data_IF_474350418449
#
_entry.id   IF_474350418449
#
_cell.length_a   1.000
_cell.length_b   1.000
_cell.length_c   1.000
_cell.angle_alpha   90.00
_cell.angle_beta   90.00
_cell.angle_gamma   90.00
#
_symmetry.space_group_name_H-M   'P 1'
#
loop_
_entity.id
_entity.type
_entity.pdbx_description
1 polymer ?
#
# COMPACT_ATOMS: atom_id res chain seq x y z
N UNK A 1 33.25 -10.45 -21.17
CA UNK A 1 31.79 -10.87 -21.01
C UNK A 1 30.44 -9.55 -21.31
N UNK A 2 30.15 -9.50 -22.38
CA UNK A 2 28.88 -8.21 -22.20
C UNK A 2 27.84 -8.07 -20.95
N UNK A 3 27.89 -7.30 -20.38
CA UNK A 3 26.64 -7.78 -19.34
C UNK A 3 25.67 -7.14 -20.14
N UNK A 4 24.18 -8.08 -19.89
CA UNK A 4 23.20 -7.68 -20.63
C UNK A 4 22.59 -6.26 -19.89
N UNK A 5 22.56 -5.14 -20.67
CA UNK A 5 21.93 -3.47 -19.85
C UNK A 5 20.73 -4.02 -19.10
N UNK A 6 20.00 -5.01 -19.49
CA UNK A 6 18.83 -5.15 -18.47
C UNK A 6 18.99 -5.79 -17.27
N UNK A 7 20.48 -6.50 -16.94
CA UNK A 7 20.60 -7.13 -15.95
C UNK A 7 22.06 -6.06 -15.04
N UNK A 8 22.31 -4.83 -15.69
CA UNK A 8 22.86 -3.24 -15.43
C UNK A 8 21.50 -2.63 -14.81
N UNK A 9 20.32 -2.82 -15.14
CA UNK A 9 19.13 -2.28 -14.94
C UNK A 9 18.50 -2.56 -13.24
N UNK A 10 18.73 -3.58 -13.51
CA UNK A 10 18.21 -4.64 -12.13
C UNK A 10 18.99 -4.78 -11.36
N UNK A 11 20.49 -4.72 -11.49
CA UNK A 11 21.37 -4.55 -10.49
C UNK A 11 21.18 -2.95 -10.10
N UNK A 12 21.01 -2.61 -10.40
CA UNK A 12 20.73 -0.61 -10.37
C UNK A 12 19.81 -0.33 -9.13
N UNK A 13 18.42 -0.65 -9.47
CA UNK A 13 17.49 -0.55 -8.70
C UNK A 13 17.41 -1.57 -7.84
N UNK A 14 18.35 -2.82 -7.12
CA UNK A 14 18.43 -3.35 -5.96
C UNK A 14 19.53 -2.61 -5.63
N UNK A 15 20.34 -2.33 -5.84
CA UNK A 15 21.01 -1.26 -4.87
C UNK A 15 20.54 -0.16 -4.27
N UNK A 16 19.81 0.32 -5.50
CA UNK A 16 19.15 1.63 -4.83
C UNK A 16 17.85 1.62 -3.64
N UNK A 17 17.30 0.17 -4.08
CA UNK A 17 15.62 -0.03 -3.47
C UNK A 17 15.83 -1.05 -2.78
N UNK A 18 16.72 -2.11 -2.83
CA UNK A 18 16.50 -3.44 -1.69
C UNK A 18 16.06 -4.52 -2.98
N UNK A 19 15.12 -3.98 -3.62
CA UNK A 19 14.17 -4.49 -4.25
C UNK A 19 14.61 -5.77 -5.46
N UNK A 20 14.83 -7.38 -5.11
CA UNK A 20 14.97 -7.91 -5.51
C UNK A 20 14.16 -8.39 -7.30
N UNK A 21 15.41 -8.32 -8.53
CA UNK A 21 13.80 -8.86 -9.21
C UNK A 21 14.38 -10.45 -9.32
N UNK A 22 13.56 -11.31 -8.82
CA UNK A 22 13.28 -12.52 -8.67
C UNK A 22 13.04 -13.65 -9.95
N UNK A 23 13.74 -14.50 -9.97
CA UNK A 23 13.67 -15.63 -11.26
C UNK A 23 11.90 -15.44 -11.43
N UNK A 24 11.25 -15.55 -12.59
CA UNK A 24 9.90 -15.95 -13.06
C UNK A 24 9.44 -14.57 -12.85
N UNK A 25 10.05 -13.53 -12.35
CA UNK A 25 9.39 -11.63 -13.05
C UNK A 25 10.16 -11.11 -13.93
N UNK A 26 11.72 -11.39 -14.09
CA UNK A 26 12.35 -11.19 -15.32
C UNK A 26 11.83 -10.59 -16.19
N UNK A 27 10.67 -11.66 -16.88
CA UNK A 27 9.99 -11.64 -18.70
C UNK A 27 9.63 -10.07 -18.16
N UNK A 28 8.57 -10.15 -17.24
CA UNK A 28 7.61 -8.71 -16.97
C UNK A 28 8.32 -7.37 -16.62
N UNK A 29 9.56 -7.91 -16.06
CA UNK A 29 10.62 -6.56 -15.53
C UNK A 29 10.78 -5.97 -16.97
N UNK A 30 11.56 -6.86 -17.76
CA UNK A 30 12.51 -6.62 -19.16
C UNK A 30 11.35 -5.61 -19.89
N UNK A 31 9.77 -6.15 -19.74
CA UNK A 31 8.95 -5.72 -20.55
C UNK A 31 8.72 -4.00 -20.26
N UNK A 32 8.24 -3.74 -18.91
CA UNK A 32 8.19 -2.62 -18.37
C UNK A 32 9.38 -2.14 -18.32
N UNK A 33 10.57 -2.54 -18.23
CA UNK A 33 11.79 -1.11 -18.98
C UNK A 33 11.65 -0.96 -20.80
N UNK A 34 11.12 -2.14 -20.80
CA UNK A 34 11.11 -1.58 -23.03
C UNK A 34 9.82 -0.67 -22.88
N UNK A 35 8.72 -0.32 -22.10
CA UNK A 35 7.79 0.24 -22.46
C UNK A 35 8.35 1.35 -21.84
N UNK A 36 9.10 1.72 -20.58
CA UNK A 36 9.58 3.01 -20.13
C UNK A 36 10.75 3.66 -21.15
N UNK A 37 11.52 2.23 -21.98
CA UNK A 37 12.00 3.52 -22.62
C UNK A 37 11.47 4.01 -23.89
N UNK A 38 10.85 3.35 -24.70
CA UNK A 38 9.69 3.76 -25.45
C UNK A 38 9.49 5.45 -25.51
N UNK A 39 8.91 5.31 -23.79
CA UNK A 39 8.09 6.18 -23.38
C UNK A 39 9.39 7.90 -22.81
N UNK A 40 10.64 7.38 -23.11
CA UNK A 40 11.58 8.34 -22.71
C UNK A 40 12.59 8.28 -24.15
N UNK A 41 12.11 7.78 -25.04
CA UNK A 41 12.35 7.61 -26.81
C UNK A 41 14.47 7.23 -26.42
N UNK A 42 14.42 6.48 -25.64
CA UNK A 42 16.23 5.47 -25.31
C UNK A 42 15.80 4.33 -25.89
N UNK A 43 16.71 4.39 -26.51
CA UNK A 43 16.94 3.24 -27.62
C UNK A 43 17.32 1.95 -27.23
N UNK A 44 18.00 1.41 -26.49
CA UNK A 44 18.34 0.54 -25.43
C UNK A 44 18.26 0.29 -23.81
N UNK A 45 18.43 -0.85 -23.43
CA UNK A 45 18.57 -1.26 -21.68
C UNK A 45 19.89 -0.82 -21.28
N UNK A 46 20.93 -0.44 -22.07
CA UNK A 46 22.00 0.16 -21.22
C UNK A 46 22.10 1.62 -21.62
N UNK A 47 21.60 2.27 -22.23
CA UNK A 47 21.58 3.43 -22.28
C UNK A 47 19.99 4.21 -20.98
N UNK A 48 19.89 3.00 -20.77
CA UNK A 48 18.24 3.78 -20.05
C UNK A 48 19.27 3.17 -18.17
N UNK A 49 19.95 2.21 -18.26
CA UNK A 49 20.88 2.16 -16.81
C UNK A 49 21.33 3.58 -16.74
N UNK A 50 22.44 4.61 -17.76
CA UNK A 50 23.00 5.11 -17.92
C UNK A 50 22.21 6.11 -17.54
N UNK A 51 20.83 6.73 -17.97
CA UNK A 51 20.19 7.77 -17.79
C UNK A 51 19.69 7.72 -16.35
N UNK A 52 19.17 6.35 -15.45
CA UNK A 52 19.02 6.22 -14.26
C UNK A 52 19.79 6.58 -13.46
N UNK A 53 21.48 6.41 -13.97
CA UNK A 53 22.15 6.53 -12.90
C UNK A 53 22.92 8.03 -13.06
N UNK A 54 22.97 8.81 -14.03
CA UNK A 54 23.25 10.07 -14.24
C UNK A 54 22.64 11.10 -14.28
N UNK A 55 21.39 11.03 -14.81
CA UNK A 55 20.49 12.29 -15.25
C UNK A 55 18.68 11.81 -14.94
N UNK A 56 18.61 10.56 -14.44
CA UNK A 56 17.12 10.47 -14.03
C UNK A 56 17.06 11.09 -12.63
N UNK A 57 15.55 11.83 -12.63
CA UNK A 57 15.29 12.54 -11.17
C UNK A 57 15.10 11.02 -10.17
N UNK A 58 15.47 11.05 -9.02
CA UNK A 58 15.27 10.13 -8.06
C UNK A 58 13.98 9.39 -7.85
N UNK A 59 12.50 10.07 -8.82
CA UNK A 59 11.42 9.39 -8.83
C UNK A 59 11.50 8.15 -10.05
N UNK A 60 12.38 8.48 -10.80
CA UNK A 60 12.57 7.22 -11.98
C UNK A 60 12.31 5.79 -11.84
N UNK A 61 13.32 5.89 -10.22
CA UNK A 61 13.42 4.58 -9.92
C UNK A 61 12.05 4.22 -9.80
N UNK A 62 11.59 4.80 -9.03
CA UNK A 62 9.97 4.89 -8.10
C UNK A 62 9.04 4.35 -9.84
N UNK A 63 8.97 5.30 -10.63
CA UNK A 63 8.07 4.99 -11.90
C UNK A 63 7.85 3.94 -12.43
N UNK A 64 9.38 3.09 -12.44
CA UNK A 64 9.74 1.51 -13.16
C UNK A 64 8.87 0.94 -12.19
N UNK A 65 9.65 1.08 -10.45
CA UNK A 65 8.45 -0.45 -9.59
C UNK A 65 7.36 -0.54 -9.74
N UNK A 66 6.84 0.99 -9.59
CA UNK A 66 4.94 1.09 -10.31
C UNK A 66 4.55 -0.03 -10.72
N UNK A 67 5.53 0.17 -12.05
CA UNK A 67 4.85 -0.83 -13.17
C UNK A 67 5.00 -1.90 -12.44
N UNK A 68 5.51 -2.88 -11.99
CA UNK A 68 6.08 -3.96 -11.74
C UNK A 68 5.10 -4.39 -9.95
N UNK A 69 4.48 -3.24 -9.40
CA UNK A 69 3.96 -3.62 -8.63
C UNK A 69 2.20 -4.23 -9.29
N UNK A 70 1.97 -5.44 -7.84
CA UNK A 70 0.48 -6.17 -8.07
C UNK A 70 -0.54 -5.20 -7.40
N UNK A 71 -1.15 -4.13 -7.57
CA UNK A 71 -1.70 -3.77 -6.48
C UNK A 71 -2.96 -4.46 -6.35
N UNK A 72 -2.84 -5.81 -6.25
CA UNK A 72 -4.51 -6.23 -5.51
C UNK A 72 -5.07 -6.05 -3.86
N UNK A 73 -5.56 -4.91 -4.20
CA UNK A 73 -5.97 -4.93 -2.67
C UNK A 73 -7.33 -4.84 -2.80
N UNK A 74 -8.13 -5.15 -1.71
CA UNK A 74 -9.53 -4.94 -1.41
C UNK A 74 -9.63 -4.99 0.57
N UNK A 75 -10.86 -4.19 0.49
CA UNK A 75 -11.48 -3.98 2.01
C UNK A 75 -11.76 -5.05 2.55
N UNK A 76 -11.08 -5.48 3.95
CA UNK A 76 -11.33 -6.58 5.01
C UNK A 76 -10.61 -7.88 3.85
N UNK A 77 -9.34 -7.74 3.23
CA UNK A 77 -8.53 -8.96 3.02
C UNK A 77 -7.45 -9.62 4.22
N UNK A 78 -7.82 -10.27 3.92
CA UNK A 78 -7.00 -11.71 5.02
C UNK A 78 -7.50 -11.66 6.05
N UNK A 79 -9.08 -11.69 6.16
CA UNK A 79 -9.82 -11.87 7.40
C UNK A 79 -9.71 -12.47 8.37
N UNK A 80 -8.65 -13.80 8.29
CA UNK A 80 -8.52 -14.55 9.50
C UNK A 80 -7.07 -13.63 9.79
N UNK A 81 -6.22 -12.75 9.41
CA UNK A 81 -5.51 -11.74 10.36
C UNK A 81 -5.91 -11.05 11.15
N UNK A 82 -7.50 -10.37 10.38
CA UNK A 82 -8.34 -9.39 10.49
C UNK A 82 -9.18 -9.70 12.09
N UNK A 83 -9.04 -10.99 12.02
CA UNK A 83 -9.90 -11.80 13.17
C UNK A 83 -8.75 -12.02 14.17
N UNK A 84 -7.68 -12.70 13.83
CA UNK A 84 -7.18 -12.37 15.12
C UNK A 84 -6.36 -10.87 15.64
N UNK A 85 -5.89 -9.98 14.82
CA UNK A 85 -5.75 -8.86 15.08
C UNK A 85 -6.76 -8.14 16.18
N UNK A 86 -8.10 -8.27 15.66
CA UNK A 86 -9.27 -7.92 16.25
C UNK A 86 -9.09 -8.26 18.26
N UNK A 87 -9.21 -9.75 18.10
CA UNK A 87 -9.85 -10.52 19.28
C UNK A 87 -8.56 -10.68 19.73
N UNK A 88 -7.24 -10.54 19.46
CA UNK A 88 -5.96 -10.77 20.29
C UNK A 88 -5.10 -9.61 20.79
N UNK A 89 -4.74 -9.26 19.50
CA UNK A 89 -3.58 -8.23 19.52
C UNK A 89 -4.21 -6.62 19.94
N UNK A 90 -5.16 -6.32 19.72
CA UNK A 90 -5.91 -5.10 19.90
C UNK A 90 -6.48 -5.15 21.58
N UNK A 91 -6.84 -6.06 21.60
CA UNK A 91 -7.23 -6.08 23.57
C UNK A 91 -6.03 -5.86 24.08
N UNK A 92 -4.57 -6.64 23.81
CA UNK A 92 -3.33 -6.63 24.65
C UNK A 92 -2.67 -5.21 24.65
N UNK A 93 -3.05 -4.66 23.21
CA UNK A 93 -2.85 -3.35 22.88
C UNK A 93 -3.10 -2.20 23.41
N UNK A 94 -4.28 -2.30 23.65
CA UNK A 94 -5.24 -1.24 24.61
C UNK A 94 -4.52 -1.39 25.82
N UNK A 95 -4.57 -2.68 26.43
CA UNK A 95 -4.04 -2.74 27.60
C UNK A 95 -3.36 -2.29 28.47
N UNK A 96 -2.24 -2.32 27.70
CA UNK A 96 -0.85 -1.59 27.36
C UNK A 96 -0.47 0.00 27.58
N UNK A 97 -1.65 0.30 26.71
CA UNK A 97 -1.78 1.89 26.12
C UNK A 97 -2.20 2.51 27.52
N UNK A 98 -3.16 2.03 27.53
CA UNK A 98 -4.12 2.20 28.95
C UNK A 98 -2.91 2.60 30.31
N UNK A 99 -2.38 1.69 30.33
CA UNK A 99 -1.27 1.46 31.50
C UNK A 99 -0.07 2.50 31.65
N UNK A 100 -0.12 3.19 30.03
CA UNK A 100 1.46 3.95 30.20
C UNK A 100 0.76 5.48 29.25
N UNK A 101 1.24 5.43 27.69
CA UNK A 101 0.75 7.40 27.05
C UNK A 101 -0.35 7.35 26.43
N UNK A 102 -0.97 5.83 26.71
CA UNK A 102 -3.14 6.10 25.87
C UNK A 102 -3.18 6.94 24.75
N UNK A 103 -1.12 6.28 24.19
CA UNK A 103 -1.33 6.40 22.54
C UNK A 103 -0.60 5.13 21.72
N UNK A 104 -1.33 5.11 20.91
CA UNK A 104 -1.39 3.97 19.74
C UNK A 104 -0.91 4.49 18.31
N UNK A 105 0.05 4.04 17.54
CA UNK A 105 0.52 3.86 16.26
C UNK A 105 0.26 2.42 15.84
N UNK A 106 -0.48 2.62 14.70
CA UNK A 106 -0.51 1.08 13.81
C UNK A 106 0.10 1.99 12.24
N UNK A 107 0.95 1.06 12.11
CA UNK A 107 1.30 1.83 10.70
C UNK A 107 0.82 0.10 9.61
N UNK A 108 0.14 0.62 8.84
CA UNK A 108 -0.39 -0.25 7.58
C UNK A 108 1.00 0.40 6.46
N UNK A 109 2.18 -1.15 6.14
CA UNK A 109 3.19 -0.78 5.40
C UNK A 109 2.95 -1.56 3.98
N UNK A 110 3.24 -0.62 2.70
CA UNK A 110 2.48 -1.19 1.74
C UNK A 110 0.97 -0.79 1.71
N UNK A 111 0.57 -0.18 2.10
CA UNK A 111 -1.00 0.23 1.81
C UNK A 111 -1.86 0.26 0.83
N UNK A 112 -0.68 0.01 -0.18
CA UNK A 112 -1.51 0.45 -1.60
C UNK A 112 -2.56 1.36 -2.13
N UNK A 113 -3.61 1.58 -2.56
CA UNK A 113 -4.36 2.41 -2.41
C UNK A 113 -5.47 2.86 -1.49
N UNK A 114 -5.86 2.37 -0.01
CA UNK A 114 -5.62 2.26 1.12
C UNK A 114 -6.81 1.38 1.82
N UNK A 115 -7.37 0.45 0.96
CA UNK A 115 -8.20 -0.90 1.71
C UNK A 115 -7.96 -0.75 2.72
N UNK A 116 -6.73 -1.13 3.20
CA UNK A 116 -5.97 -1.39 4.35
C UNK A 116 -5.82 -1.06 5.60
N UNK A 117 -5.71 0.49 5.63
CA UNK A 117 -5.78 1.01 6.60
C UNK A 117 -6.85 1.47 7.11
N UNK A 118 -7.52 1.81 6.11
CA UNK A 118 -9.06 2.19 6.43
C UNK A 118 -10.37 0.78 7.29
N UNK A 119 -9.18 -0.53 6.73
CA UNK A 119 -9.89 -1.32 7.10
C UNK A 119 -9.67 -1.83 8.81
N UNK A 120 -8.29 -1.43 8.75
CA UNK A 120 -8.01 -1.36 10.01
C UNK A 120 -8.44 -0.71 11.07
N UNK A 121 -8.95 1.00 10.31
CA UNK A 121 -9.73 1.80 10.83
C UNK A 121 -10.96 1.22 11.63
N UNK A 122 -12.05 1.10 10.45
CA UNK A 122 -12.75 0.35 10.87
C UNK A 122 -13.10 -0.40 12.26
N UNK A 123 -12.38 -1.81 11.65
CA UNK A 123 -12.05 -2.33 13.23
C UNK A 123 -11.50 -1.62 14.74
N UNK A 124 -10.94 -1.07 14.37
CA UNK A 124 -10.71 -0.28 15.88
C UNK A 124 -11.49 0.51 16.03
N UNK A 125 -12.34 1.19 15.22
CA UNK A 125 -13.13 1.46 15.85
C UNK A 125 -14.90 1.15 16.25
N UNK A 126 -14.94 -0.21 15.84
CA UNK A 126 -16.15 -1.11 15.94
C UNK A 126 -15.12 -1.87 17.60
N UNK A 127 -13.61 -1.52 18.08
CA UNK A 127 -13.49 -2.11 19.57
C UNK A 127 -13.72 -0.87 20.33
N UNK A 128 -13.31 0.53 19.96
CA UNK A 128 -13.65 1.27 21.02
C UNK A 128 -14.88 1.67 20.90
N UNK A 129 -15.70 1.37 20.38
CA UNK A 129 -17.20 1.86 20.69
C UNK A 129 -17.85 0.55 21.69
N UNK A 130 -17.43 -0.45 22.05
CA UNK A 130 -17.56 -1.76 22.67
C UNK A 130 -16.77 -1.76 24.14
N UNK A 131 -15.82 -0.43 24.04
CA UNK A 131 -15.23 -0.85 25.44
C UNK A 131 -15.41 0.55 26.40
N UNK A 132 -16.14 0.29 27.53
CA UNK A 132 -16.82 1.64 28.00
C UNK A 132 -15.47 2.24 29.19
N UNK A 133 -14.76 1.59 29.13
CA UNK A 133 -13.71 2.26 30.24
C UNK A 133 -12.26 2.45 29.69
N UNK A 134 -12.36 2.69 28.00
CA UNK A 134 -10.47 2.56 27.93
C UNK A 134 -10.34 4.21 27.45
N UNK A 135 -10.87 4.93 28.50
CA UNK A 135 -10.55 6.46 28.72
C UNK A 135 -10.08 7.10 27.27
N UNK A 136 -9.27 8.27 27.25
CA UNK A 136 -8.71 9.18 26.36
C UNK A 136 -7.59 8.17 25.55
N UNK A 137 -8.07 6.87 24.54
CA UNK A 137 -6.59 6.32 24.42
C UNK A 137 -7.00 7.01 22.84
N UNK A 138 -5.91 7.85 22.47
CA UNK A 138 -5.39 8.01 21.08
C UNK A 138 -5.06 7.13 19.81
N UNK A 139 -5.79 6.71 18.82
CA UNK A 139 -5.08 5.87 18.09
C UNK A 139 -4.62 6.78 16.68
N UNK A 140 -3.57 6.35 16.09
CA UNK A 140 -3.36 7.13 15.06
C UNK A 140 -3.08 5.60 14.28
N UNK A 141 -3.57 5.66 12.66
CA UNK A 141 -2.96 4.70 12.00
C UNK A 141 -2.12 5.42 10.54
N UNK A 142 -1.66 4.89 10.43
CA UNK A 142 -0.23 5.52 9.23
C UNK A 142 -0.16 4.08 7.74
N UNK A 143 -1.30 4.80 6.68
CA UNK A 143 -0.60 4.35 5.70
C UNK A 143 0.93 4.64 4.97
N UNK A 144 1.45 3.68 4.02
CA UNK A 144 3.06 4.34 3.21
C UNK A 144 2.92 3.38 2.42
N UNK A 145 3.32 3.76 1.49
CA UNK A 145 3.40 2.85 0.23
C UNK A 145 4.67 3.55 -0.37
N UNK A 146 5.01 2.52 -1.63
CA UNK A 146 5.72 3.35 -2.55
C UNK A 146 5.51 4.13 -3.59
N UNK A 147 4.17 3.61 -4.27
CA UNK A 147 3.40 4.16 -5.27
C UNK A 147 2.71 5.45 -4.75
N UNK A 148 2.83 6.33 -5.26
CA UNK A 148 2.44 7.94 -5.28
C UNK A 148 1.38 8.18 -5.52
N UNK A 149 0.74 7.27 -6.50
CA UNK A 149 -0.43 7.17 -7.39
C UNK A 149 -1.43 6.37 -6.80
N UNK A 150 -1.11 5.67 -6.09
CA UNK A 150 -1.77 4.64 -4.99
C UNK A 150 -2.03 5.59 -3.39
N UNK A 151 -1.11 6.31 -2.91
CA UNK A 151 -1.42 7.07 -1.59
C UNK A 151 -2.09 8.28 -2.15
N UNK A 152 -2.14 8.76 -3.45
CA UNK A 152 -3.48 10.16 -3.98
C UNK A 152 -4.51 9.34 -4.11
N UNK A 153 -4.43 8.30 -4.63
CA UNK A 153 -6.31 7.42 -4.31
C UNK A 153 -6.52 6.91 -3.37
N UNK A 154 -5.47 6.58 -2.23
CA UNK A 154 -5.78 6.17 0.01
C UNK A 154 -6.57 7.37 -0.14
N UNK A 155 -6.12 8.74 -0.68
CA UNK A 155 -6.64 10.33 -0.18
C UNK A 155 -7.83 10.45 -0.07
N UNK A 156 -7.85 10.18 -1.48
CA UNK A 156 -9.16 10.51 -2.21
C UNK A 156 -10.56 9.72 -1.66
N UNK A 157 -9.94 8.09 -1.07
CA UNK A 157 -10.75 7.72 -0.12
C UNK A 157 -11.93 6.93 -1.06
N UNK A 158 -11.81 6.68 -2.30
CA UNK A 158 -13.12 6.80 -3.52
C UNK A 158 -12.75 5.09 -4.11
N UNK A 159 -13.91 4.27 -3.76
CA UNK A 159 -13.60 3.05 -4.15
C UNK A 159 -14.56 2.60 -4.93
N UNK A 160 -14.74 1.04 -5.96
CA UNK A 160 -14.90 0.63 -6.68
C UNK A 160 -15.96 -0.52 -5.97
N UNK A 161 -17.17 -0.85 -6.38
CA UNK A 161 -17.72 -2.45 -6.16
C UNK A 161 -16.88 -3.44 -5.93
N UNK A 162 -16.16 -3.12 -6.68
CA UNK A 162 -14.77 -4.87 -6.54
C UNK A 162 -13.69 -4.23 -5.15
N UNK A 163 -13.23 -3.37 -5.06
CA UNK A 163 -13.08 -2.62 -3.48
C UNK A 163 -13.59 -3.08 -2.57
N UNK A 164 -14.58 -3.21 -2.81
CA UNK A 164 -15.89 -3.65 -1.02
C UNK A 164 -16.88 -4.47 -1.37
N UNK A 165 -16.47 -5.68 -2.41
CA UNK A 165 -16.62 -6.45 -2.49
C UNK A 165 -16.88 -7.72 -1.31
N UNK A 166 -15.82 -7.69 0.02
CA UNK A 166 -15.20 -8.82 0.82
C UNK A 166 -15.75 -7.67 2.28
N UNK A 167 -15.98 -7.10 2.18
CA UNK A 167 -16.36 -5.89 3.08
C UNK A 167 -17.43 -6.17 3.72
N UNK A 168 -17.78 -6.66 4.83
CA UNK A 168 -18.46 -7.11 5.91
C UNK A 168 -19.68 -5.94 5.93
N UNK A 169 -20.93 -6.12 5.63
CA UNK A 169 -21.99 -5.07 5.44
C UNK A 169 -21.87 -4.50 6.37
N UNK A 170 -22.20 -4.93 7.67
CA UNK A 170 -21.91 -3.82 8.60
C UNK A 170 -21.44 -2.71 8.97
N UNK A 171 -19.69 -2.92 8.91
CA UNK A 171 -18.28 -2.32 7.86
C UNK A 171 -19.14 -0.96 7.15
N UNK A 172 -19.58 -1.70 5.64
CA UNK A 172 -19.86 -0.65 4.32
C UNK A 172 -20.69 0.17 5.08
N UNK A 173 -21.76 -0.46 6.11
CA UNK A 173 -23.53 0.51 5.62
C UNK A 173 -22.67 1.97 6.81
N UNK A 174 -21.91 1.09 8.15
CA UNK A 174 -21.67 2.36 8.47
C UNK A 174 -20.37 3.04 8.38
N UNK A 175 -19.60 2.99 7.38
CA UNK A 175 -18.03 3.63 7.53
C UNK A 175 -18.49 4.37 5.88
N UNK A 176 -19.11 3.94 4.87
CA UNK A 176 -19.51 4.15 3.67
C UNK A 176 -20.63 4.60 3.18
N UNK A 177 -20.45 5.33 2.36
CA UNK A 177 -21.46 6.00 1.27
C UNK A 177 -21.17 5.93 0.07
N UNK A 178 -22.61 4.93 -0.87
CA UNK A 178 -22.10 5.33 -2.27
C UNK A 178 -22.60 6.71 -2.67
N UNK A 179 -22.15 7.30 -3.29
CA UNK A 179 -21.88 8.64 -4.13
C UNK A 179 -21.50 8.41 -5.91
N UNK A 180 -22.49 8.76 -6.89
CA UNK A 180 -21.82 8.79 -8.13
C UNK A 180 -21.20 7.69 -8.53
N UNK A 181 -21.20 6.90 -8.11
CA UNK A 181 -21.20 5.32 -8.40
C UNK A 181 -20.22 5.20 -7.92
N UNK A 182 -19.51 5.78 -6.84
CA UNK A 182 -18.48 5.09 -5.75
C UNK A 182 -18.49 4.56 -4.42
N UNK A 183 -18.07 3.93 -3.86
CA UNK A 183 -18.25 3.82 -2.59
C UNK A 183 -16.96 5.19 -1.62
N UNK A 184 -16.88 6.08 -1.10
CA UNK A 184 -16.54 6.79 -0.55
C UNK A 184 -16.67 6.55 1.18
N UNK A 185 -15.71 6.56 1.81
CA UNK A 185 -15.59 6.87 3.14
C UNK A 185 -15.71 7.68 3.86
N UNK A 186 -16.53 7.61 4.94
CA UNK A 186 -16.98 8.62 5.92
C UNK A 186 -16.07 8.79 6.53
N UNK A 187 -15.60 10.09 7.40
CA UNK A 187 -15.37 10.47 8.50
C UNK A 187 -16.36 10.90 9.42
N UNK A 188 -15.83 9.66 10.34
CA UNK A 188 -16.92 9.99 11.30
C UNK A 188 -16.71 10.54 12.62
#
# INVERSE_FOLDING_TARGET
MDRDGIDMVMEYVHEVTGVAIVNGRAAVFKKKVAERQDELGIDNPFSYFLYMKHRAPDTEVVELLDRLAVSETYFYREEGQLTVFQEDVLGRVFDSAAARDRKITILSAGCSTGEEPYTLAMVVLERLGNITETGDVKVKIVGCDINIKSLRHALAARYNDWSVRHLPNRYRDKYLVKKDGYWQVTTG
#
